data_IF_372416344637
#
_entry.id   IF_372416344637
#
_cell.length_a   1.000
_cell.length_b   1.000
_cell.length_c   1.000
_cell.angle_alpha   90.00
_cell.angle_beta   90.00
_cell.angle_gamma   90.00
#
_symmetry.space_group_name_H-M   'P 1'
#
loop_
_entity.id
_entity.type
_entity.pdbx_description
1 polymer ?
#
# COMPACT_ATOMS: atom_id res chain seq x y z
N UNK A 1 23.62 5.70 -9.85
CA UNK A 1 23.06 4.16 -10.06
C UNK A 1 22.02 4.30 -10.55
N UNK A 2 21.43 3.15 -11.83
CA UNK A 2 20.51 2.79 -11.97
C UNK A 2 19.24 1.89 -11.64
N UNK A 3 18.39 2.23 -10.86
CA UNK A 3 18.02 0.76 -9.96
C UNK A 3 16.62 0.01 -10.84
N UNK A 4 17.89 -1.38 -11.36
CA UNK A 4 17.38 -2.41 -11.76
C UNK A 4 16.21 -2.86 -11.48
N UNK A 5 16.12 -3.10 -9.90
CA UNK A 5 14.97 -3.55 -9.22
C UNK A 5 13.68 -2.73 -10.12
N UNK A 6 14.00 -1.71 -9.52
CA UNK A 6 12.65 -0.61 -10.11
C UNK A 6 12.10 -0.77 -11.47
N UNK A 7 13.31 -0.99 -12.37
CA UNK A 7 12.88 -0.60 -13.89
C UNK A 7 12.28 -1.68 -14.10
N UNK A 8 12.89 -3.22 -13.73
CA UNK A 8 12.17 -5.07 -14.00
C UNK A 8 10.54 -4.75 -12.93
N UNK A 9 10.55 -3.75 -12.37
CA UNK A 9 9.19 -3.87 -11.98
C UNK A 9 7.93 -2.93 -12.61
N UNK A 10 8.61 -1.51 -13.12
CA UNK A 10 7.76 -0.78 -14.30
C UNK A 10 8.03 -1.54 -15.96
N UNK A 11 8.67 -2.43 -16.06
CA UNK A 11 8.75 -3.36 -16.86
C UNK A 11 7.28 -4.25 -16.66
N UNK A 12 7.34 -4.86 -15.84
CA UNK A 12 6.29 -5.92 -15.18
C UNK A 12 4.64 -5.25 -15.50
N UNK A 13 4.53 -3.64 -15.59
CA UNK A 13 3.58 -3.14 -15.58
C UNK A 13 3.06 -2.58 -17.72
N UNK A 14 4.47 -2.30 -17.86
CA UNK A 14 4.49 -1.60 -18.92
C UNK A 14 4.87 -1.86 -20.13
N UNK A 15 5.14 -3.39 -20.31
CA UNK A 15 6.35 -3.77 -20.99
C UNK A 15 7.96 -3.84 -20.58
N UNK A 16 8.55 -4.28 -22.07
CA UNK A 16 10.22 -3.99 -21.41
C UNK A 16 10.15 -3.03 -22.05
N UNK A 17 11.15 -1.83 -21.76
CA UNK A 17 11.42 -0.69 -22.35
C UNK A 17 12.65 -0.68 -22.85
N UNK A 18 12.71 0.48 -23.61
CA UNK A 18 14.12 0.82 -24.94
C UNK A 18 14.72 1.69 -23.85
N UNK A 19 16.46 1.91 -23.55
CA UNK A 19 17.65 2.73 -22.98
C UNK A 19 17.61 3.65 -24.29
N UNK A 20 17.00 4.73 -23.61
CA UNK A 20 17.70 6.69 -24.53
C UNK A 20 18.86 6.80 -24.27
N UNK A 21 19.28 6.97 -24.87
CA UNK A 21 20.68 7.86 -25.23
C UNK A 21 21.05 8.89 -23.79
N UNK A 22 19.84 9.38 -23.34
CA UNK A 22 20.17 9.70 -21.66
C UNK A 22 20.11 8.85 -20.63
N UNK A 23 20.20 7.89 -20.87
CA UNK A 23 19.93 6.94 -19.85
C UNK A 23 18.98 6.61 -19.09
N UNK A 24 17.58 7.25 -19.72
CA UNK A 24 16.24 7.31 -19.38
C UNK A 24 15.90 5.74 -19.83
N UNK A 25 14.81 5.16 -19.42
CA UNK A 25 14.11 4.14 -20.28
C UNK A 25 12.76 4.81 -21.19
N UNK A 26 12.43 4.37 -22.15
CA UNK A 26 11.57 4.66 -23.02
C UNK A 26 10.37 3.22 -22.65
N UNK A 27 9.38 3.63 -22.51
CA UNK A 27 7.77 2.83 -22.77
C UNK A 27 7.03 3.21 -24.08
N UNK A 28 5.88 1.91 -24.31
CA UNK A 28 4.82 3.01 -24.54
C UNK A 28 3.64 3.61 -24.02
N UNK A 29 3.53 4.83 -24.31
CA UNK A 29 2.31 5.45 -22.68
C UNK A 29 0.96 5.12 -23.15
N UNK A 30 0.47 3.83 -22.36
CA UNK A 30 -0.73 3.20 -21.56
C UNK A 30 -1.95 4.85 -22.06
N UNK A 31 -1.32 6.30 -22.01
CA UNK A 31 -2.24 7.00 -21.97
C UNK A 31 -2.72 7.45 -23.69
N UNK A 32 -1.98 7.35 -24.83
CA UNK A 32 -2.52 8.14 -26.08
C UNK A 32 -1.96 6.98 -26.97
N UNK A 33 -1.53 5.50 -26.09
CA UNK A 33 -1.53 4.50 -27.45
C UNK A 33 -0.33 4.66 -28.63
N UNK A 34 0.22 5.77 -28.65
CA UNK A 34 1.48 5.89 -29.73
C UNK A 34 2.43 4.74 -30.03
N UNK A 35 2.58 4.25 -31.14
CA UNK A 35 2.85 3.29 -31.81
C UNK A 35 4.47 3.43 -31.81
N UNK A 36 4.97 4.43 -30.93
CA UNK A 36 6.84 4.29 -30.73
C UNK A 36 6.42 4.33 -29.41
N UNK A 37 7.46 4.01 -28.45
CA UNK A 37 8.09 4.54 -27.25
C UNK A 37 8.01 5.74 -26.86
N UNK A 38 6.88 6.64 -26.28
CA UNK A 38 7.42 8.54 -26.41
C UNK A 38 7.03 8.00 -24.74
N UNK A 39 6.93 7.29 -23.84
CA UNK A 39 6.79 7.41 -22.07
C UNK A 39 8.28 7.11 -22.40
N UNK A 40 9.04 8.49 -21.46
CA UNK A 40 10.37 8.23 -20.50
C UNK A 40 10.27 7.99 -19.03
N UNK A 41 10.59 7.44 -18.86
CA UNK A 41 10.95 7.60 -16.98
C UNK A 41 12.48 7.23 -16.61
N UNK A 42 12.76 8.09 -15.70
CA UNK A 42 13.87 8.47 -14.89
C UNK A 42 14.44 7.70 -14.03
N UNK A 43 15.28 6.37 -14.19
CA UNK A 43 15.76 5.37 -13.10
C UNK A 43 16.86 5.45 -12.27
N UNK A 44 17.36 6.94 -12.64
CA UNK A 44 18.85 7.41 -11.33
C UNK A 44 18.35 7.49 -10.13
N UNK A 45 19.59 6.94 -9.04
CA UNK A 45 19.64 6.73 -8.05
C UNK A 45 19.19 8.29 -7.76
N UNK A 46 17.65 8.94 -7.63
CA UNK A 46 17.93 10.55 -7.38
C UNK A 46 17.16 10.77 -6.27
N UNK A 47 17.69 11.26 -5.12
CA UNK A 47 16.67 11.36 -3.91
C UNK A 47 15.20 10.83 -3.84
N UNK A 48 15.66 9.74 -3.13
CA UNK A 48 13.87 9.66 -2.51
C UNK A 48 12.85 9.36 -3.24
N UNK A 49 12.72 8.61 -4.18
CA UNK A 49 11.61 8.11 -4.94
C UNK A 49 11.51 8.65 -6.05
N UNK A 50 12.19 9.76 -6.29
CA UNK A 50 12.17 11.13 -7.27
C UNK A 50 12.28 10.16 -8.47
N UNK A 51 11.24 9.75 -9.44
CA UNK A 51 11.62 8.93 -10.70
C UNK A 51 10.64 9.73 -11.73
N UNK A 52 10.93 10.60 -12.19
CA UNK A 52 10.17 11.80 -12.85
C UNK A 52 9.99 10.87 -14.77
N UNK A 53 8.88 11.03 -14.96
CA UNK A 53 8.32 10.46 -15.96
C UNK A 53 7.34 11.56 -16.96
N UNK A 54 7.70 11.71 -18.49
CA UNK A 54 6.93 12.28 -19.40
C UNK A 54 6.63 11.49 -20.62
N UNK A 55 5.36 11.69 -21.34
CA UNK A 55 4.95 11.21 -22.62
C UNK A 55 5.08 12.30 -23.53
N UNK A 56 6.32 12.18 -24.65
CA UNK A 56 6.38 13.13 -24.95
C UNK A 56 5.62 13.85 -26.43
N UNK A 57 4.38 12.98 -26.33
CA UNK A 57 3.14 12.87 -27.19
C UNK A 57 1.75 13.53 -26.59
N UNK A 58 1.35 12.97 -25.44
CA UNK A 58 0.34 13.99 -24.92
C UNK A 58 0.31 14.21 -23.84
N UNK A 59 1.52 14.44 -23.10
CA UNK A 59 2.41 15.56 -22.51
C UNK A 59 1.87 15.31 -21.03
N UNK A 60 1.58 13.75 -20.52
CA UNK A 60 1.40 13.52 -19.66
C UNK A 60 2.38 13.44 -18.86
N UNK A 61 2.88 13.78 -16.94
CA UNK A 61 3.86 13.81 -17.05
C UNK A 61 3.86 13.70 -15.28
N UNK A 62 4.80 13.26 -14.37
CA UNK A 62 4.84 12.97 -13.22
C UNK A 62 5.99 12.81 -12.64
N UNK A 63 6.49 13.17 -11.27
CA UNK A 63 7.85 13.18 -10.71
C UNK A 63 8.07 11.98 -9.81
N UNK A 64 6.77 10.62 -9.68
CA UNK A 64 6.76 9.52 -9.30
C UNK A 64 6.57 8.38 -9.55
N UNK A 65 6.99 7.35 -9.76
CA UNK A 65 6.07 5.89 -9.78
C UNK A 65 4.81 5.88 -9.89
N UNK A 66 4.52 6.06 -8.09
CA UNK A 66 3.14 6.06 -7.99
C UNK A 66 1.88 6.41 -8.16
N UNK A 67 2.30 7.83 -8.88
CA UNK A 67 1.39 8.37 -9.41
C UNK A 67 1.41 7.57 -10.86
N UNK A 68 2.84 7.24 -12.00
CA UNK A 68 1.96 6.79 -12.85
C UNK A 68 1.12 5.55 -12.42
N UNK A 69 1.68 4.64 -11.89
CA UNK A 69 0.69 3.49 -11.29
C UNK A 69 -0.34 3.60 -10.82
N UNK A 70 -0.93 4.69 -10.31
CA UNK A 70 -2.02 5.30 -9.62
C UNK A 70 -3.07 5.65 -11.23
N UNK A 71 -2.25 6.28 -12.11
CA UNK A 71 -2.82 6.90 -13.29
C UNK A 71 -3.33 6.00 -14.54
N UNK A 72 -2.34 4.38 -14.17
CA UNK A 72 -3.04 3.59 -15.54
C UNK A 72 -3.59 2.67 -14.62
N UNK A 73 -4.07 2.55 -12.99
CA UNK A 73 -4.64 1.60 -12.52
C UNK A 73 -4.02 0.48 -11.87
N UNK A 74 -2.77 0.45 -12.00
CA UNK A 74 -2.10 -0.72 -11.97
C UNK A 74 -2.47 -1.59 -10.60
N UNK A 75 -2.17 -2.81 -10.53
CA UNK A 75 -2.49 -4.03 -9.86
C UNK A 75 -2.29 -3.54 -8.46
N UNK A 76 -2.90 -3.80 -7.42
CA UNK A 76 -2.34 -3.55 -5.85
C UNK A 76 -0.90 -3.44 -5.27
N UNK A 77 -1.20 -5.26 -5.89
CA UNK A 77 0.46 -5.95 -5.32
C UNK A 77 1.29 -5.13 -5.99
N UNK A 78 1.33 -4.25 -7.36
CA UNK A 78 2.51 -3.55 -7.48
C UNK A 78 2.80 -2.33 -6.77
N UNK A 79 1.86 -1.55 -6.19
CA UNK A 79 2.25 -0.59 -4.87
C UNK A 79 3.13 -1.34 -4.03
N UNK A 80 2.62 -2.65 -3.40
CA UNK A 80 3.46 -2.74 -2.29
C UNK A 80 5.27 -3.20 -2.76
N UNK A 81 5.39 -3.70 -3.85
CA UNK A 81 6.30 -3.95 -4.67
C UNK A 81 6.76 -2.25 -4.94
N UNK A 82 6.47 -1.57 -5.14
CA UNK A 82 6.70 -0.55 -5.26
C UNK A 82 7.60 0.19 -4.05
N UNK A 83 6.84 0.04 -3.12
CA UNK A 83 6.91 1.08 -1.86
C UNK A 83 8.02 0.14 -1.11
N UNK A 84 8.62 -1.24 -1.40
CA UNK A 84 9.36 -1.88 -0.71
C UNK A 84 10.96 -1.68 -1.41
N UNK A 85 11.00 -1.12 -2.62
CA UNK A 85 11.87 -0.64 -3.77
C UNK A 85 12.22 0.64 -3.48
N UNK A 86 11.18 1.74 -3.12
CA UNK A 86 11.84 3.40 -3.09
C UNK A 86 11.32 3.53 -1.78
N UNK A 87 10.85 2.92 -0.90
CA UNK A 87 10.62 3.45 1.22
C UNK A 87 12.54 3.50 1.22
N UNK A 88 13.00 4.39 2.45
CA UNK A 88 14.09 4.97 2.92
C UNK A 88 13.88 3.71 4.10
N UNK A 89 15.52 3.88 4.99
CA UNK A 89 15.63 2.95 5.66
C UNK A 89 14.35 3.45 7.13
N UNK A 90 14.25 4.70 7.30
CA UNK A 90 13.02 5.22 8.06
C UNK A 90 11.94 4.96 8.23
N UNK A 91 11.14 5.07 6.78
CA UNK A 91 9.84 4.34 6.28
C UNK A 91 9.86 2.53 5.78
N UNK A 92 10.66 1.94 5.82
CA UNK A 92 11.13 0.97 6.25
C UNK A 92 10.58 0.28 7.87
N UNK A 93 11.38 1.20 8.60
CA UNK A 93 11.34 0.74 10.16
C UNK A 93 10.18 1.49 10.66
N UNK A 94 9.06 2.08 10.01
CA UNK A 94 7.58 2.64 9.72
C UNK A 94 6.68 1.28 9.60
N UNK A 95 6.98 0.71 8.13
CA UNK A 95 6.47 -0.35 7.64
C UNK A 95 6.83 -2.18 8.66
N UNK A 96 7.79 -1.74 9.11
CA UNK A 96 8.47 -2.64 9.80
C UNK A 96 7.59 -2.59 11.40
N UNK A 97 8.23 -1.43 11.96
CA UNK A 97 6.64 -1.08 13.23
C UNK A 97 5.54 -1.01 12.21
N UNK A 98 4.57 -2.43 12.07
CA UNK A 98 3.48 -2.54 12.33
C UNK A 98 3.39 -2.29 13.73
N UNK A 99 2.70 -0.98 14.27
CA UNK A 99 2.28 -0.28 15.40
C UNK A 99 1.71 -1.77 16.21
N UNK A 100 2.43 -2.54 16.68
CA UNK A 100 2.12 -3.48 17.40
C UNK A 100 1.27 -3.15 18.59
N UNK A 101 -0.11 -2.99 17.84
CA UNK A 101 -1.18 -2.27 19.01
C UNK A 101 -1.32 -3.28 20.08
N UNK A 102 -0.82 -2.58 21.30
CA UNK A 102 -0.55 -3.21 22.58
C UNK A 102 -2.06 -2.86 22.68
N UNK A 103 -3.07 -3.57 22.94
CA UNK A 103 -4.11 -3.58 23.47
C UNK A 103 -4.27 -2.98 25.37
N UNK A 104 -5.43 -2.48 25.15
CA UNK A 104 -5.19 -2.42 26.52
C UNK A 104 -5.06 -3.13 27.79
N UNK A 105 -4.62 -3.04 28.81
CA UNK A 105 -4.50 -4.36 29.69
C UNK A 105 -5.50 -4.96 30.04
N UNK A 106 -7.40 -3.92 30.28
CA UNK A 106 -7.53 -4.68 30.76
C UNK A 106 -9.00 -4.91 29.80
N UNK A 107 -7.94 -5.12 28.27
CA UNK A 107 -8.83 -5.96 27.71
C UNK A 107 -9.27 -7.31 27.50
N UNK A 108 -10.91 -7.33 27.19
CA UNK A 108 -11.24 -9.11 27.61
C UNK A 108 -11.42 -8.97 26.43
N UNK A 109 -11.55 -10.07 25.57
CA UNK A 109 -12.43 -10.88 24.51
C UNK A 109 -13.17 -11.07 24.57
N UNK A 110 -14.40 -10.44 23.69
CA UNK A 110 -15.80 -11.44 24.04
C UNK A 110 -15.57 -13.20 23.55
N UNK A 111 -16.62 -13.09 24.04
CA UNK A 111 -16.56 -14.87 23.95
C UNK A 111 -17.84 -15.26 24.24
N UNK A 112 -18.15 -16.43 23.54
CA UNK A 112 -19.78 -17.52 23.47
C UNK A 112 -20.19 -17.47 24.88
N UNK A 113 -18.95 -17.76 25.78
CA UNK A 113 -19.33 -17.85 27.28
C UNK A 113 -19.10 -16.97 27.89
N UNK A 114 -19.11 -15.13 27.44
CA UNK A 114 -18.60 -14.13 28.40
C UNK A 114 -19.05 -13.94 29.70
N UNK A 115 -18.65 -14.35 31.07
CA UNK A 115 -18.62 -13.83 32.25
C UNK A 115 -18.99 -12.87 32.35
N UNK A 116 -20.23 -12.63 33.22
CA UNK A 116 -20.47 -10.89 33.64
C UNK A 116 -21.66 -10.14 32.57
N UNK A 117 -21.90 -8.98 33.07
CA UNK A 117 -22.99 -8.12 32.41
C UNK A 117 -22.37 -7.34 31.45
N UNK A 118 -21.08 -6.75 31.31
CA UNK A 118 -20.64 -6.18 30.34
C UNK A 118 -20.28 -7.10 29.59
N UNK A 119 -19.88 -8.36 29.47
CA UNK A 119 -19.69 -8.99 28.56
C UNK A 119 -20.72 -9.64 27.42
N UNK A 120 -21.77 -9.79 28.14
CA UNK A 120 -23.26 -10.18 27.75
C UNK A 120 -23.73 -8.65 26.76
N UNK A 121 -23.40 -7.65 27.16
CA UNK A 121 -23.64 -6.26 26.91
C UNK A 121 -23.02 -6.23 25.35
N UNK A 122 -21.92 -6.68 25.20
CA UNK A 122 -20.87 -6.51 24.18
C UNK A 122 -20.65 -7.29 23.12
N UNK A 123 -21.24 -8.75 23.65
CA UNK A 123 -21.74 -9.33 22.49
C UNK A 123 -23.20 -8.97 21.91
N UNK A 124 -23.92 -9.20 22.65
CA UNK A 124 -25.76 -8.32 21.85
C UNK A 124 -25.47 -6.89 21.25
N UNK A 125 -24.25 -6.38 21.51
CA UNK A 125 -24.27 -5.02 20.34
C UNK A 125 -23.52 -5.72 19.36
N UNK A 126 -22.97 -6.38 19.29
CA UNK A 126 -22.03 -6.97 18.33
C UNK A 126 -23.04 -7.38 16.70
N UNK A 127 -23.98 -8.69 17.66
CA UNK A 127 -24.58 -9.55 17.23
C UNK A 127 -25.79 -8.40 16.45
N UNK A 128 -26.77 -7.37 17.42
CA UNK A 128 -27.39 -5.99 16.96
C UNK A 128 -26.85 -5.84 15.18
N UNK A 129 -25.73 -5.90 15.32
CA UNK A 129 -24.77 -5.18 14.15
C UNK A 129 -24.63 -6.21 13.17
N UNK A 130 -25.10 -7.28 13.43
CA UNK A 130 -24.94 -8.20 12.70
C UNK A 130 -23.65 -9.06 12.33
N UNK A 131 -22.89 -9.26 13.65
CA UNK A 131 -21.19 -9.70 12.79
C UNK A 131 -21.65 -10.69 14.29
N UNK A 132 -21.22 -11.95 13.55
CA UNK A 132 -20.57 -13.59 14.32
C UNK A 132 -19.80 -14.11 14.95
N UNK A 133 -19.56 -14.95 15.45
CA UNK A 133 -19.08 -15.30 16.62
C UNK A 133 -17.61 -15.74 15.63
N UNK A 134 -17.52 -15.89 14.58
CA UNK A 134 -16.36 -16.49 13.83
C UNK A 134 -15.92 -14.90 13.23
N UNK A 135 -16.67 -13.63 13.01
CA UNK A 135 -16.00 -12.28 12.58
C UNK A 135 -15.53 -11.81 14.24
N UNK A 136 -16.40 -12.33 15.73
CA UNK A 136 -15.85 -11.69 16.70
C UNK A 136 -14.02 -12.35 16.55
N UNK A 137 -14.04 -13.54 16.39
CA UNK A 137 -12.51 -14.31 16.82
C UNK A 137 -11.64 -14.16 15.42
N UNK A 138 -11.99 -14.46 14.45
CA UNK A 138 -11.38 -13.31 13.11
C UNK A 138 -10.30 -12.16 13.45
N UNK A 139 -11.56 -11.04 13.58
CA UNK A 139 -10.91 -9.92 14.29
C UNK A 139 -10.08 -9.46 15.39
N UNK A 140 -10.46 -10.60 16.31
CA UNK A 140 -10.16 -10.22 17.74
C UNK A 140 -11.09 -9.14 18.78
N UNK A 141 -12.05 -9.45 18.27
CA UNK A 141 -13.11 -7.81 18.73
C UNK A 141 -13.29 -8.72 20.73
N UNK A 142 -13.01 -7.32 21.52
CA UNK A 142 -13.06 -7.38 22.76
C UNK A 142 -14.36 -6.34 23.16
N UNK A 143 -14.11 -5.81 24.97
CA UNK A 143 -13.96 -4.88 25.69
C UNK A 143 -13.37 -4.44 26.80
N UNK A 144 -13.48 -3.28 26.88
CA UNK A 144 -12.81 -2.93 28.38
C UNK A 144 -13.87 -2.61 29.11
N UNK A 145 -13.91 -3.57 30.61
CA UNK A 145 -15.00 -3.31 31.57
C UNK A 145 -14.47 -2.01 32.52
N UNK A 146 -13.46 -1.57 32.33
CA UNK A 146 -13.04 -0.39 33.21
C UNK A 146 -11.70 0.37 32.50
N UNK A 147 -11.05 1.42 32.65
CA UNK A 147 -10.15 2.82 31.83
C UNK A 147 -10.59 3.41 31.38
N UNK A 148 -9.48 3.82 30.60
CA UNK A 148 -10.00 5.43 29.55
C UNK A 148 -10.75 4.72 28.31
N UNK A 149 -11.21 3.02 28.09
CA UNK A 149 -11.48 2.90 26.94
C UNK A 149 -12.99 2.00 27.49
N UNK A 150 -13.41 2.35 28.89
CA UNK A 150 -14.54 1.83 29.37
C UNK A 150 -16.26 2.65 29.00
N UNK A 151 -16.81 2.79 28.24
CA UNK A 151 -17.88 3.61 28.01
C UNK A 151 -19.40 2.84 28.99
#
# INVERSE_FOLDING_TARGET
MVNELLVNLVNSVLGTGKRTARGNQSYHCPFCNHAKPKLEVNFSENKKGYNPWHCWVCDKKGTRISTLFKQIKAAPEKFTDLFKLVANENERKIVENVIEVKLPKEFTPVTNNAKGITGKQAWSYLRNRGLTMDDVEKYNLGYCEYGNYSN
#
